data_IF_131986102644
#
_entry.id   IF_131986102644
#
_cell.length_a   1.000
_cell.length_b   1.000
_cell.length_c   1.000
_cell.angle_alpha   90.00
_cell.angle_beta   90.00
_cell.angle_gamma   90.00
#
_symmetry.space_group_name_H-M   'P 1'
#
loop_
_entity.id
_entity.type
_entity.pdbx_description
1 polymer ?
#
# COMPACT_ATOMS: atom_id res chain seq x y z
N UNK A 1 -31.11 -9.90 15.58
CA UNK A 1 -30.76 -10.75 14.20
C UNK A 1 -29.07 -10.17 14.46
N UNK A 2 -28.29 -11.54 14.03
CA UNK A 2 -26.86 -11.30 14.59
C UNK A 2 -26.58 -11.84 13.26
N UNK A 3 -25.24 -11.15 12.10
CA UNK A 3 -24.83 -11.29 10.86
C UNK A 3 -23.42 -11.50 11.08
N UNK A 4 -23.12 -11.79 10.08
CA UNK A 4 -21.48 -12.14 10.14
C UNK A 4 -20.83 -10.21 9.90
N UNK A 5 -21.07 -9.42 9.67
CA UNK A 5 -21.32 -8.46 8.79
C UNK A 5 -20.85 -7.44 10.53
N UNK A 6 -22.40 -7.75 11.24
CA UNK A 6 -22.30 -7.22 12.13
C UNK A 6 -21.14 -7.45 13.45
N UNK A 7 -20.92 -8.92 13.62
CA UNK A 7 -19.71 -9.47 14.06
C UNK A 7 -18.37 -8.78 13.55
N UNK A 8 -18.12 -8.75 12.13
CA UNK A 8 -17.21 -8.19 11.92
C UNK A 8 -16.61 -6.73 12.22
N UNK A 9 -17.83 -5.65 12.01
CA UNK A 9 -18.05 -4.58 12.81
C UNK A 9 -17.80 -4.56 14.26
N UNK A 10 -18.24 -5.40 15.02
CA UNK A 10 -17.65 -4.64 16.31
C UNK A 10 -15.86 -5.46 16.76
N UNK A 11 -15.79 -6.48 16.03
CA UNK A 11 -14.58 -6.47 15.79
C UNK A 11 -13.73 -5.49 15.93
N UNK A 12 -13.65 -4.47 14.47
CA UNK A 12 -13.44 -3.61 14.14
C UNK A 12 -13.56 -2.46 15.34
N UNK A 13 -14.43 -2.39 15.67
CA UNK A 13 -14.99 -1.18 16.89
C UNK A 13 -13.84 -1.82 18.46
N UNK A 14 -13.57 -3.63 18.32
CA UNK A 14 -13.21 -3.58 19.70
C UNK A 14 -11.74 -3.42 19.25
N UNK A 15 -11.08 -3.22 18.31
CA UNK A 15 -9.85 -3.07 17.79
C UNK A 15 -9.49 -1.57 17.92
N UNK A 16 -10.19 -0.98 17.16
CA UNK A 16 -10.31 0.62 17.48
C UNK A 16 -9.84 0.95 18.95
N UNK A 17 -10.75 0.73 19.96
CA UNK A 17 -10.82 0.60 21.33
C UNK A 17 -9.05 -0.01 21.91
N UNK A 18 -8.65 -1.00 21.31
CA UNK A 18 -7.25 -1.59 21.67
C UNK A 18 -6.12 -0.39 21.45
N UNK A 19 -5.82 -0.07 20.14
CA UNK A 19 -4.89 0.72 19.48
C UNK A 19 -5.06 2.16 20.57
N UNK A 20 -6.58 2.92 20.78
CA UNK A 20 -6.81 3.76 21.63
C UNK A 20 -6.34 3.51 23.41
N UNK A 21 -5.81 2.65 23.75
CA UNK A 21 -5.56 2.33 25.20
C UNK A 21 -4.40 1.72 25.06
N UNK A 22 -3.92 1.00 23.94
CA UNK A 22 -2.22 0.59 23.61
C UNK A 22 -1.29 1.51 22.87
N UNK A 23 -1.86 1.43 21.66
CA UNK A 23 -0.71 1.79 20.51
C UNK A 23 -0.98 3.86 20.62
N UNK A 24 -2.12 4.13 20.99
CA UNK A 24 -1.94 5.62 21.36
C UNK A 24 -1.46 5.93 23.02
N UNK A 25 -0.49 5.26 23.04
CA UNK A 25 -0.19 5.38 24.92
C UNK A 25 1.58 5.10 25.01
N UNK A 26 1.87 5.23 26.44
CA UNK A 26 3.12 4.91 26.97
C UNK A 26 3.99 3.44 26.18
N UNK A 27 2.95 2.28 25.61
CA UNK A 27 3.48 1.32 25.47
C UNK A 27 4.27 1.47 23.84
N UNK A 28 3.68 2.82 23.28
CA UNK A 28 4.84 3.20 22.24
C UNK A 28 5.42 4.46 22.05
N UNK A 29 5.64 4.51 23.50
CA UNK A 29 6.23 5.98 24.13
C UNK A 29 5.74 7.40 23.64
N UNK A 30 4.46 6.94 23.90
CA UNK A 30 3.69 8.50 23.46
C UNK A 30 3.38 8.99 25.17
N UNK A 31 3.19 9.67 25.70
CA UNK A 31 3.53 10.71 26.72
C UNK A 31 2.47 11.82 27.13
N UNK A 32 2.11 12.68 25.81
CA UNK A 32 1.82 14.05 25.97
C UNK A 32 0.19 14.07 25.38
N UNK A 33 -0.54 14.91 25.60
CA UNK A 33 -1.65 15.10 24.98
C UNK A 33 -1.35 15.31 23.69
N UNK A 34 -0.37 16.23 23.16
CA UNK A 34 -0.10 16.53 21.31
C UNK A 34 0.30 15.04 21.22
N UNK A 35 1.41 14.04 21.80
CA UNK A 35 1.19 12.68 20.91
C UNK A 35 0.27 12.05 20.71
N UNK A 36 -0.81 11.73 22.12
CA UNK A 36 -1.94 11.13 21.67
C UNK A 36 -3.05 11.67 20.34
N UNK A 37 -3.02 12.98 20.63
CA UNK A 37 -3.73 13.81 18.92
C UNK A 37 -2.89 13.82 17.99
N UNK A 38 -1.87 13.20 17.85
CA UNK A 38 -1.08 12.85 16.92
C UNK A 38 -1.16 11.30 16.37
N UNK A 39 -1.11 10.45 17.03
CA UNK A 39 -1.74 9.37 17.41
C UNK A 39 -3.08 9.01 16.30
N UNK A 40 -4.03 9.55 17.21
CA UNK A 40 -5.17 9.37 16.62
C UNK A 40 -5.13 10.04 15.43
N UNK A 41 -4.51 11.02 14.83
CA UNK A 41 -4.62 11.65 13.19
C UNK A 41 -3.85 10.82 12.55
N UNK A 42 -2.82 10.34 13.12
CA UNK A 42 -2.34 9.14 11.89
C UNK A 42 -3.41 7.74 11.89
N UNK A 43 -3.92 7.50 13.19
CA UNK A 43 -5.04 6.30 12.94
C UNK A 43 -6.26 6.51 11.93
N UNK A 44 -6.55 7.95 12.12
CA UNK A 44 -7.79 8.36 11.08
C UNK A 44 -6.70 8.12 9.47
N UNK A 45 -5.90 8.09 9.36
CA UNK A 45 -5.33 8.12 8.07
C UNK A 45 -5.05 6.94 7.30
N UNK A 46 -4.70 5.81 8.58
CA UNK A 46 -4.55 4.20 8.09
C UNK A 46 -5.70 3.37 7.94
N UNK A 47 -6.75 4.10 8.44
CA UNK A 47 -8.67 4.29 8.20
C UNK A 47 -8.84 4.20 7.08
N UNK A 48 -8.71 5.39 6.59
CA UNK A 48 -8.70 5.94 5.18
C UNK A 48 -8.14 5.41 4.19
N UNK A 49 -6.59 5.03 4.51
CA UNK A 49 -5.68 4.15 3.78
C UNK A 49 -6.60 2.14 3.79
N UNK A 50 -7.06 2.01 4.82
CA UNK A 50 -7.63 0.70 4.70
C UNK A 50 -8.57 0.68 4.03
N UNK A 51 -9.55 1.42 3.96
CA UNK A 51 -10.79 1.77 3.36
C UNK A 51 -10.59 1.67 1.89
N UNK A 52 -9.88 2.55 1.10
CA UNK A 52 -9.51 2.90 0.29
C UNK A 52 -8.76 1.92 -0.67
N UNK A 53 -7.58 0.96 0.03
CA UNK A 53 -6.82 0.25 -0.78
C UNK A 53 -7.12 -1.02 -0.49
N UNK A 54 -8.38 -1.96 0.64
CA UNK A 54 -8.44 -3.27 0.62
C UNK A 54 -9.55 -3.23 0.62
N UNK A 55 -10.82 -2.22 1.09
CA UNK A 55 -12.21 -2.93 1.47
C UNK A 55 -12.82 -3.67 0.23
N UNK A 56 -13.06 -2.61 -1.27
CA UNK A 56 -13.77 -3.02 -2.21
C UNK A 56 -12.18 -3.76 -3.19
N UNK A 57 -11.13 -4.35 -2.64
CA UNK A 57 -10.42 -5.14 -3.67
C UNK A 57 -10.79 -6.20 -4.11
N UNK A 58 -10.54 -6.14 -5.38
CA UNK A 58 -10.81 -7.56 -6.16
C UNK A 58 -9.40 -7.48 -7.05
N UNK A 59 -8.65 -8.70 -7.36
CA UNK A 59 -7.46 -8.87 -7.57
C UNK A 59 -7.90 -9.33 -9.27
N UNK A 60 -9.41 -9.89 -9.79
CA UNK A 60 -9.79 -9.68 -11.05
C UNK A 60 -10.22 -8.67 -11.73
N UNK A 61 -10.25 -7.65 -11.30
CA UNK A 61 -10.81 -6.42 -11.06
C UNK A 61 -10.29 -5.25 -10.64
N UNK A 62 -8.65 -4.94 -10.63
CA UNK A 62 -7.95 -4.27 -10.26
C UNK A 62 -8.17 -3.09 -10.86
N UNK A 63 -7.71 -2.19 -9.94
CA UNK A 63 -7.45 -0.16 -9.81
C UNK A 63 -6.36 0.07 -9.42
N UNK A 64 -5.73 0.96 -9.77
CA UNK A 64 -4.89 1.55 -9.48
C UNK A 64 -4.83 2.46 -8.56
N UNK A 65 -4.74 2.93 -6.95
CA UNK A 65 -5.35 3.70 -6.08
C UNK A 65 -3.96 4.24 -5.70
N UNK A 66 -4.16 5.52 -5.35
CA UNK A 66 -3.18 6.27 -4.59
C UNK A 66 -2.96 5.49 -3.15
N UNK A 67 -2.03 5.47 -2.44
CA UNK A 67 -1.69 4.81 -1.26
C UNK A 67 -1.23 6.45 -0.49
N UNK A 68 -0.81 7.38 -0.77
CA UNK A 68 -0.78 8.59 0.08
C UNK A 68 -1.41 9.45 -0.73
N UNK A 69 -1.99 10.64 -0.41
CA UNK A 69 -2.55 12.00 -0.99
C UNK A 69 -1.88 13.09 0.09
N UNK A 70 -2.25 14.64 -0.13
CA UNK A 70 -2.22 15.02 0.45
C UNK A 70 -2.87 15.50 1.45
N UNK A 71 -4.01 14.49 1.68
CA UNK A 71 -4.85 14.59 2.96
C UNK A 71 -4.57 13.33 3.51
N UNK A 72 -3.90 12.06 3.00
CA UNK A 72 -3.56 10.80 3.51
C UNK A 72 -2.55 10.20 3.40
N UNK A 73 -1.81 10.62 4.82
CA UNK A 73 -0.45 10.17 5.56
C UNK A 73 0.33 8.44 5.66
N UNK A 74 0.64 7.73 5.15
CA UNK A 74 1.06 6.62 5.79
C UNK A 74 2.53 6.10 5.64
N UNK A 75 2.62 5.81 6.79
CA UNK A 75 4.24 5.00 7.18
C UNK A 75 5.35 5.65 6.10
N UNK A 76 5.58 6.81 6.91
CA UNK A 76 6.90 7.65 6.35
C UNK A 76 7.07 7.74 4.84
N UNK A 77 5.79 8.39 4.48
CA UNK A 77 4.80 9.03 2.64
C UNK A 77 6.30 9.63 2.87
N UNK A 78 7.08 9.90 1.33
CA UNK A 78 7.91 11.26 1.08
C UNK A 78 6.96 11.84 -0.38
N UNK A 79 6.60 13.25 -0.08
CA UNK A 79 5.86 14.30 -0.73
C UNK A 79 6.36 14.62 -1.63
N UNK A 80 7.58 14.00 -2.19
CA UNK A 80 8.47 14.29 -3.43
C UNK A 80 8.03 12.72 -4.05
N UNK A 81 6.98 11.72 -3.66
CA UNK A 81 6.76 10.66 -4.52
C UNK A 81 5.46 10.49 -4.73
N UNK A 82 4.87 9.97 -5.71
CA UNK A 82 3.54 9.55 -6.16
C UNK A 82 3.27 7.81 -6.29
N UNK A 83 2.50 7.53 -5.17
CA UNK A 83 2.76 6.05 -4.76
C UNK A 83 1.40 5.77 -5.58
N UNK A 84 1.15 4.44 -6.13
CA UNK A 84 -0.22 4.05 -6.22
C UNK A 84 -0.03 2.40 -5.74
N UNK A 85 -0.97 1.00 -5.74
CA UNK A 85 -1.05 0.10 -5.25
C UNK A 85 -2.46 -0.59 -5.91
N UNK A 86 -2.10 -1.98 -5.95
CA UNK A 86 -3.61 -3.04 -6.45
C UNK A 86 -3.07 -4.02 -6.50
N UNK A 87 -4.71 -4.42 -5.66
CA UNK A 87 -4.44 -6.48 -5.40
C UNK A 87 -3.76 -6.90 -6.75
N UNK A 88 -3.20 -8.02 -6.70
CA UNK A 88 -2.89 -9.03 -7.03
C UNK A 88 -3.13 -10.44 -6.79
N UNK A 89 -3.40 -11.29 -7.79
CA UNK A 89 -3.15 -13.03 -6.69
C UNK A 89 -2.48 -13.88 -8.17
N UNK A 90 -1.92 -14.67 -7.27
CA UNK A 90 -1.22 -15.62 -7.78
C UNK A 90 -1.75 -16.26 -8.79
N UNK A 91 -1.12 -17.07 -10.25
CA UNK A 91 -1.66 -17.50 -10.83
C UNK A 91 -2.77 -16.86 -12.38
N UNK A 92 -3.01 -15.73 -11.65
CA UNK A 92 -3.87 -14.77 -12.64
C UNK A 92 -2.61 -14.07 -13.64
N UNK A 93 -2.48 -13.13 -14.61
CA UNK A 93 -2.24 -12.28 -15.80
C UNK A 93 -2.54 -10.51 -15.88
N UNK A 94 -1.54 -10.00 -15.99
CA UNK A 94 -1.96 -8.83 -15.84
C UNK A 94 -1.15 -8.03 -16.48
N UNK A 95 -2.03 -6.78 -17.11
CA UNK A 95 -0.57 -5.89 -17.74
C UNK A 95 -0.75 -4.31 -17.22
N UNK A 96 -0.01 -3.40 -16.98
CA UNK A 96 -0.04 -2.22 -16.21
C UNK A 96 0.87 -1.67 -17.40
N UNK A 97 -0.43 -0.59 -17.65
CA UNK A 97 0.29 0.64 -18.45
C UNK A 97 0.47 2.30 -17.50
N UNK A 98 1.20 2.60 -18.28
CA UNK A 98 1.64 3.92 -17.26
C UNK A 98 2.74 4.77 -18.33
N UNK A 99 3.41 6.19 -17.84
CA UNK A 99 4.01 6.95 -18.03
C UNK A 99 4.64 7.07 -16.75
N UNK A 100 6.40 7.61 -17.00
CA UNK A 100 6.93 8.32 -16.25
C UNK A 100 6.49 9.45 -15.73
N UNK A 101 5.65 10.13 -16.25
CA UNK A 101 5.45 11.33 -16.05
C UNK A 101 6.13 12.99 -15.87
N UNK A 102 7.42 12.39 -16.39
CA UNK A 102 8.90 13.36 -16.01
C UNK A 102 9.45 12.64 -14.24
N UNK A 103 8.76 11.74 -13.73
CA UNK A 103 9.57 10.94 -12.52
C UNK A 103 11.05 11.05 -12.90
N UNK A 104 12.18 11.25 -12.51
CA UNK A 104 13.28 11.35 -12.32
C UNK A 104 13.56 9.45 -11.80
N UNK A 105 12.29 8.93 -10.99
CA UNK A 105 12.56 7.39 -11.17
C UNK A 105 11.43 6.71 -10.70
N UNK A 106 11.45 5.82 -11.50
CA UNK A 106 10.22 4.94 -11.17
C UNK A 106 10.47 3.40 -10.79
N UNK A 107 9.77 2.95 -10.02
CA UNK A 107 9.82 1.52 -9.66
C UNK A 107 8.63 0.73 -9.48
N UNK A 108 8.00 -0.47 -9.87
CA UNK A 108 7.13 -1.09 -9.84
C UNK A 108 7.67 -2.77 -9.00
N UNK A 109 7.25 -2.75 -7.84
CA UNK A 109 7.42 -4.17 -6.53
C UNK A 109 6.13 -4.93 -6.47
N UNK A 110 6.85 -6.25 -6.68
CA UNK A 110 5.58 -6.88 -6.39
C UNK A 110 5.41 -7.59 -5.07
N UNK A 111 4.47 -7.66 -3.79
CA UNK A 111 4.60 -7.42 -2.16
C UNK A 111 4.19 -9.28 -2.30
N UNK A 112 4.18 -9.62 -1.85
CA UNK A 112 3.72 -11.03 -0.58
C UNK A 112 3.37 -10.83 0.89
N UNK A 113 2.54 -11.73 0.85
CA UNK A 113 1.31 -11.51 2.05
C UNK A 113 0.71 -10.72 2.96
N UNK A 114 -0.24 -9.62 1.40
CA UNK A 114 -0.61 -8.78 1.68
C UNK A 114 -2.51 -8.96 2.18
N UNK A 115 -2.86 -10.48 1.65
CA UNK A 115 -3.93 -10.72 0.79
C UNK A 115 -5.12 -10.29 1.80
N UNK A 116 -4.89 -10.76 3.04
CA UNK A 116 -5.74 -10.43 3.91
C UNK A 116 -5.32 -9.06 5.13
N UNK A 117 -4.76 -8.05 4.42
CA UNK A 117 -4.43 -7.11 5.50
C UNK A 117 -3.53 -6.45 5.56
N UNK A 118 -2.32 -7.57 5.70
CA UNK A 118 -1.06 -7.77 6.91
C UNK A 118 0.10 -6.88 5.94
N UNK A 119 1.06 -6.81 7.08
CA UNK A 119 2.35 -5.83 6.32
C UNK A 119 2.86 -7.10 4.85
N UNK A 120 3.15 -6.53 4.33
CA UNK A 120 4.25 -7.53 3.27
C UNK A 120 5.25 -8.05 3.83
N UNK A 121 5.13 -9.22 3.55
CA UNK A 121 6.41 -10.17 4.15
C UNK A 121 7.42 -10.43 3.46
N UNK A 122 7.66 -10.34 2.33
CA UNK A 122 8.63 -10.73 1.63
C UNK A 122 8.03 -9.53 0.02
N UNK A 123 9.27 -9.35 -0.84
CA UNK A 123 9.64 -8.35 -2.30
C UNK A 123 9.51 -9.89 -2.94
N UNK A 124 8.42 -10.10 -3.92
CA UNK A 124 8.17 -11.26 -4.79
C UNK A 124 9.67 -10.54 -6.09
N UNK A 125 8.97 -9.45 -6.55
CA UNK A 125 10.26 -8.87 -7.47
C UNK A 125 9.78 -7.23 -7.33
N UNK A 126 10.96 -6.53 -8.12
CA UNK A 126 10.94 -5.33 -8.47
C UNK A 126 11.53 -5.53 -9.87
N UNK A 127 11.32 -4.02 -10.37
CA UNK A 127 11.54 -3.42 -11.77
C UNK A 127 11.41 -2.07 -11.36
N UNK A 128 12.21 -1.71 -12.61
CA UNK A 128 12.20 0.16 -12.20
C UNK A 128 13.13 0.74 -13.73
N UNK A 129 12.76 2.01 -13.81
CA UNK A 129 12.82 2.44 -15.45
C UNK A 129 14.07 2.20 -16.42
N UNK A 130 15.40 2.00 -15.55
CA UNK A 130 16.66 1.46 -15.80
C UNK A 130 16.83 0.45 -16.16
N UNK A 131 15.74 -0.75 -15.85
CA UNK A 131 15.46 -1.91 -16.39
C UNK A 131 14.55 -2.06 -17.11
N UNK A 132 13.66 -0.78 -17.55
CA UNK A 132 12.23 -0.89 -18.33
C UNK A 132 12.79 -0.41 -19.74
N UNK A 133 11.98 -1.26 -21.02
CA UNK A 133 12.21 -0.21 -22.26
C UNK A 133 10.72 0.57 -22.03
N UNK A 134 11.05 2.35 -21.94
CA UNK A 134 9.75 3.29 -22.01
C UNK A 134 10.21 3.90 -23.55
N UNK A 135 8.93 4.03 -24.06
CA UNK A 135 8.84 4.73 -24.89
C UNK A 135 9.37 6.26 -25.40
N UNK A 136 9.54 6.97 -26.42
CA UNK A 136 9.85 8.40 -26.80
C UNK A 136 9.45 9.27 -26.37
N UNK A 137 8.18 9.04 -25.72
CA UNK A 137 7.26 9.72 -24.40
C UNK A 137 6.81 9.61 -23.39
N UNK A 138 8.34 8.39 -22.92
CA UNK A 138 7.59 8.30 -21.89
C UNK A 138 6.42 7.12 -20.90
N UNK A 139 6.29 6.78 -22.05
CA UNK A 139 5.09 5.45 -22.09
C UNK A 139 5.93 4.05 -21.45
N UNK A 140 5.55 3.47 -21.08
CA UNK A 140 5.69 1.82 -20.64
C UNK A 140 4.34 1.12 -20.81
N UNK A 141 4.48 -0.35 -20.92
CA UNK A 141 3.98 -0.88 -20.75
C UNK A 141 4.79 -2.34 -20.03
N UNK A 142 3.65 -3.16 -18.79
CA UNK A 142 4.41 -4.05 -17.72
C UNK A 142 3.45 -5.32 -18.04
N UNK A 143 4.21 -6.44 -17.82
CA UNK A 143 3.53 -7.78 -17.49
C UNK A 143 3.88 -8.40 -16.29
N UNK A 144 2.60 -9.04 -15.65
CA UNK A 144 2.38 -9.78 -14.31
C UNK A 144 2.34 -10.98 -14.98
N UNK A 145 3.28 -11.93 -14.10
CA UNK A 145 2.93 -13.20 -14.65
C UNK A 145 2.55 -13.47 -15.69
N UNK A 146 1.91 -15.02 -15.93
CA UNK A 146 1.35 -15.47 -16.81
C UNK A 146 2.90 -16.04 -18.08
N UNK A 147 3.14 -16.10 -19.77
CA UNK A 147 4.36 -16.59 -20.35
C UNK A 147 5.36 -15.35 -20.07
N UNK A 148 6.34 -16.22 -19.85
CA UNK A 148 8.18 -15.19 -19.68
C UNK A 148 8.13 -14.50 -20.62
N UNK A 149 8.40 -12.74 -20.43
CA UNK A 149 9.15 -12.21 -21.50
C UNK A 149 10.48 -11.83 -20.87
N UNK A 150 11.15 -11.40 -22.11
CA UNK A 150 12.26 -10.75 -21.81
C UNK A 150 12.30 -9.37 -21.31
N UNK A 151 11.38 -9.00 -21.40
CA UNK A 151 11.48 -6.79 -21.31
C UNK A 151 10.10 -7.05 -20.54
N UNK A 152 9.76 -5.98 -19.37
CA UNK A 152 8.93 -5.14 -19.07
C UNK A 152 8.11 -6.12 -18.27
N UNK A 153 8.20 -7.25 -17.48
CA UNK A 153 7.82 -8.60 -16.76
C UNK A 153 8.54 -9.05 -15.57
N UNK A 154 7.46 -9.11 -14.83
CA UNK A 154 7.58 -9.77 -13.42
C UNK A 154 6.98 -10.91 -13.24
N UNK A 155 7.63 -12.32 -13.02
CA UNK A 155 6.79 -13.15 -12.36
C UNK A 155 5.81 -13.25 -11.00
N UNK A 156 4.76 -13.63 -10.72
CA UNK A 156 4.01 -13.38 -9.59
C UNK A 156 4.32 -15.25 -9.37
N UNK A 157 4.97 -14.79 -7.97
CA UNK A 157 5.16 -16.14 -7.11
C UNK A 157 3.81 -16.55 -6.47
N UNK A 158 3.41 -17.87 -5.55
CA UNK A 158 2.38 -18.40 -5.03
C UNK A 158 1.79 -17.14 -4.09
N UNK A 159 2.71 -16.44 -3.54
CA UNK A 159 2.19 -15.77 -2.39
C UNK A 159 2.43 -14.21 -3.03
N UNK A 160 2.22 -14.00 -4.25
CA UNK A 160 2.43 -12.75 -4.47
C UNK A 160 0.57 -11.89 -4.09
N UNK A 161 0.19 -10.75 -3.72
CA UNK A 161 -1.12 -10.10 -3.05
C UNK A 161 -1.02 -8.63 -3.69
N UNK A 162 0.31 -8.03 -4.00
CA UNK A 162 -0.33 -6.73 -4.62
C UNK A 162 0.80 -6.14 -4.93
N UNK A 163 0.98 -5.23 -6.39
CA UNK A 163 1.87 -4.04 -6.77
C UNK A 163 1.70 -2.87 -5.66
N UNK A 164 3.14 -2.20 -5.72
CA UNK A 164 3.60 -0.93 -5.13
C UNK A 164 3.72 -0.25 -6.10
N UNK A 165 3.63 0.89 -6.84
CA UNK A 165 4.70 1.82 -7.74
C UNK A 165 5.28 2.89 -7.01
N UNK A 166 6.29 3.63 -7.57
CA UNK A 166 6.88 4.76 -6.79
C UNK A 166 7.46 5.77 -8.07
N UNK A 167 6.92 6.67 -7.94
CA UNK A 167 7.57 7.68 -9.07
C UNK A 167 8.61 8.91 -7.98
N UNK A 168 9.27 9.16 -8.21
CA UNK A 168 9.81 10.49 -7.37
C UNK A 168 10.60 11.43 -8.06
N UNK A 169 10.15 12.77 -8.02
CA UNK A 169 10.65 14.15 -8.54
C UNK A 169 11.69 14.67 -7.79
N UNK A 170 12.16 15.24 -8.56
CA UNK A 170 13.17 16.03 -7.86
C UNK A 170 12.98 17.52 -8.38
N UNK A 171 11.71 18.18 -7.48
CA UNK A 171 11.48 19.57 -7.97
C UNK A 171 11.64 20.35 -6.69
N UNK A 172 11.55 21.74 -7.31
CA UNK A 172 11.75 22.85 -5.83
C UNK A 172 10.32 22.67 -4.57
N UNK A 173 9.72 22.14 -4.98
CA UNK A 173 7.87 21.71 -4.87
C UNK A 173 7.87 20.43 -4.54
N UNK A 174 7.14 20.49 -3.48
CA UNK A 174 6.71 18.84 -3.34
C UNK A 174 5.66 18.43 -4.76
N UNK A 175 5.93 17.04 -5.09
CA UNK A 175 4.96 16.11 -6.03
C UNK A 175 3.46 16.21 -5.60
N UNK A 176 3.80 15.62 -4.79
CA UNK A 176 2.30 15.74 -3.91
C UNK A 176 1.11 16.60 -3.97
N UNK A 177 1.76 17.67 -4.47
CA UNK A 177 0.92 19.29 -4.23
C UNK A 177 0.66 19.57 -5.98
N UNK A 178 0.90 19.25 -6.72
CA UNK A 178 0.98 19.60 -8.12
C UNK A 178 -0.02 18.20 -8.92
N UNK A 179 -1.35 18.44 -8.75
CA UNK A 179 -2.24 17.44 -10.03
C UNK A 179 -1.18 16.87 -11.06
N UNK A 180 -0.57 18.19 -11.90
CA UNK A 180 0.13 18.13 -12.87
C UNK A 180 0.90 17.03 -13.07
N UNK A 181 1.87 16.41 -11.77
CA UNK A 181 2.69 15.52 -12.07
C UNK A 181 2.11 13.90 -11.21
N UNK A 182 0.47 13.91 -11.35
CA UNK A 182 0.56 12.60 -10.93
C UNK A 182 0.25 11.86 -12.26
N UNK A 183 1.07 10.44 -12.42
CA UNK A 183 0.98 9.78 -13.56
C UNK A 183 -0.08 9.06 -13.61
N UNK A 184 -0.29 8.64 -15.28
CA UNK A 184 -2.15 8.20 -15.70
C UNK A 184 -1.00 6.68 -15.81
N UNK A 185 -1.73 5.99 -15.32
CA UNK A 185 -1.76 4.78 -15.05
C UNK A 185 -3.21 3.81 -15.13
N UNK A 186 -2.56 2.60 -15.48
CA UNK A 186 -4.23 1.66 -15.41
C UNK A 186 -3.58 0.24 -15.63
N UNK A 187 -4.34 -0.34 -14.65
CA UNK A 187 -4.04 -2.06 -14.98
C UNK A 187 -5.44 -2.73 -15.01
N UNK A 188 -4.78 -3.65 -15.92
CA UNK A 188 -5.99 -4.81 -16.54
C UNK A 188 -5.49 -6.22 -15.88
N UNK A 189 -6.46 -6.49 -15.36
CA UNK A 189 -5.99 -8.17 -15.30
C UNK A 189 -6.62 -9.33 -16.90
N UNK A 190 -6.00 -9.93 -17.44
CA UNK A 190 -6.09 -10.53 -18.70
C UNK A 190 -6.60 -12.17 -18.73
N UNK A 191 -6.52 -12.14 -16.98
CA UNK A 191 -7.17 -13.89 -16.71
C UNK A 191 -8.82 -13.59 -16.83
N UNK A 192 -9.60 -14.36 -18.00
CA UNK A 192 -11.35 -14.19 -17.91
C UNK A 192 -11.30 -14.33 -16.06
N UNK A 193 -12.57 -13.80 -16.11
CA UNK A 193 -12.57 -14.27 -14.73
C UNK A 193 -14.60 -13.74 -14.74
N UNK A 194 -15.45 -14.14 -13.99
CA UNK A 194 -17.46 -14.08 -14.06
C UNK A 194 -17.46 -12.75 -13.43
N UNK A 195 -18.64 -12.13 -13.92
CA UNK A 195 -19.26 -11.16 -13.25
C UNK A 195 -19.06 -11.46 -11.81
N UNK A 196 -18.15 -10.28 -10.69
CA UNK A 196 -18.37 -10.52 -9.30
C UNK A 196 -20.29 -10.41 -8.90
N UNK A 197 -20.82 -11.14 -8.35
CA UNK A 197 -21.81 -11.59 -7.19
C UNK A 197 -21.83 -10.26 -6.46
N UNK A 198 -22.98 -9.37 -6.25
CA UNK A 198 -23.60 -8.48 -5.43
C UNK A 198 -22.88 -8.70 -4.38
N UNK A 199 -22.26 -7.89 -3.74
CA UNK A 199 -22.07 -8.13 -1.93
C UNK A 199 -23.20 -8.25 -1.11
N UNK A 200 -22.74 -9.71 -0.46
CA UNK A 200 -23.44 -10.27 0.33
C UNK A 200 -22.84 -10.51 1.98
N UNK A 201 -23.76 -10.90 3.34
CA UNK A 201 -23.24 -10.58 4.58
C UNK A 201 -22.05 -11.20 4.52
N UNK A 202 -21.45 -12.00 4.54
CA UNK A 202 -20.13 -13.19 4.25
C UNK A 202 -19.14 -12.22 3.77
N UNK A 203 -19.06 -11.26 2.39
CA UNK A 203 -18.37 -10.68 1.96
C UNK A 203 -18.39 -9.82 2.08
N UNK A 204 -18.81 -8.71 2.64
CA UNK A 204 -19.15 -7.40 3.98
C UNK A 204 -18.05 -7.63 4.98
N UNK A 205 -18.31 -9.00 5.70
CA UNK A 205 -17.86 -9.42 6.87
C UNK A 205 -16.19 -9.63 6.47
N UNK A 206 -15.82 -10.00 5.47
CA UNK A 206 -14.44 -10.47 5.16
C UNK A 206 -14.24 -8.90 4.82
N UNK A 207 -14.28 -8.37 4.23
CA UNK A 207 -13.79 -7.44 3.71
C UNK A 207 -13.84 -5.80 5.06
N UNK A 208 -14.52 -6.06 6.59
CA UNK A 208 -14.39 -5.06 7.40
C UNK A 208 -12.91 -5.94 7.91
N UNK A 209 -13.16 -7.52 7.72
CA UNK A 209 -12.27 -8.30 8.56
C UNK A 209 -10.54 -8.03 7.63
N UNK A 210 -10.17 -7.52 7.00
CA UNK A 210 -9.22 -7.27 5.85
C UNK A 210 -9.32 -5.64 6.55
N UNK A 211 -9.80 -4.97 6.06
CA UNK A 211 -9.72 -3.26 6.95
C UNK A 211 -9.30 -3.84 8.25
N UNK A 212 -9.70 -4.75 9.03
CA UNK A 212 -9.34 -4.32 10.22
C UNK A 212 -8.09 -5.20 10.56
N UNK A 213 -7.61 -6.03 9.77
CA UNK A 213 -6.28 -6.28 9.57
C UNK A 213 -5.36 -5.53 9.47
N UNK A 214 -5.07 -4.67 8.29
CA UNK A 214 -4.48 -3.10 8.17
C UNK A 214 -4.41 -2.18 9.01
N UNK A 215 -5.54 -2.01 9.54
CA UNK A 215 -5.40 -1.33 10.49
C UNK A 215 -4.28 -1.86 11.82
N UNK A 216 -4.74 -2.97 12.15
CA UNK A 216 -4.10 -3.48 13.09
C UNK A 216 -2.60 -4.20 12.70
N UNK A 217 -2.13 -4.44 11.56
CA UNK A 217 -0.77 -4.52 11.34
C UNK A 217 0.09 -3.28 11.07
N UNK A 218 -0.36 -2.13 10.65
CA UNK A 218 -0.09 -0.88 11.04
C UNK A 218 -0.07 0.18 12.06
N UNK A 219 -0.87 -0.78 12.84
CA UNK A 219 -0.41 -0.18 14.78
C UNK A 219 0.09 -0.98 15.97
N UNK A 220 -0.69 -1.94 16.21
CA UNK A 220 -0.47 -2.73 17.17
C UNK A 220 0.44 -3.99 17.25
N UNK A 221 0.77 -4.82 15.41
CA UNK A 221 1.74 -5.22 15.05
C UNK A 221 2.40 -4.94 14.81
N UNK A 222 3.03 -3.57 14.95
CA UNK A 222 4.81 -2.61 15.10
C UNK A 222 4.79 -2.59 15.94
N UNK A 223 6.52 -2.92 16.04
CA UNK A 223 7.08 -3.24 17.14
C UNK A 223 7.37 -1.48 17.70
N UNK A 224 6.88 -1.53 19.30
CA UNK A 224 7.29 -0.30 19.94
C UNK A 224 8.75 0.24 19.79
N UNK A 225 8.90 1.58 19.63
CA UNK A 225 9.60 2.14 18.72
C UNK A 225 11.04 2.14 20.44
N UNK A 226 10.72 1.52 21.05
CA UNK A 226 12.03 1.56 22.22
C UNK A 226 12.74 0.67 22.73
N UNK A 227 12.39 -0.76 21.00
CA UNK A 227 12.90 -2.31 21.51
C UNK A 227 14.18 -2.28 20.75
N UNK A 228 14.43 -1.51 19.90
CA UNK A 228 15.84 -2.46 18.54
C UNK A 228 16.98 -0.73 18.04
N UNK A 229 17.86 -1.89 18.17
CA UNK A 229 19.13 -0.86 17.85
C UNK A 229 18.44 -0.49 16.44
N UNK A 230 18.71 0.65 15.90
CA UNK A 230 18.43 1.53 14.68
C UNK A 230 19.61 0.88 13.35
N UNK A 231 19.24 -0.08 12.19
CA UNK A 231 19.91 -0.58 11.47
C UNK A 231 21.43 0.34 11.10
N UNK A 232 22.39 0.00 10.30
CA UNK A 232 23.74 0.81 10.65
C UNK A 232 23.66 1.77 9.19
N UNK A 233 21.99 1.81 7.98
CA UNK A 233 22.09 2.73 7.58
C UNK A 233 21.34 4.16 8.03
N UNK A 234 20.44 3.81 8.92
CA UNK A 234 19.30 4.59 9.92
C UNK A 234 20.42 5.96 10.83
N UNK A 235 20.50 7.31 10.75
CA UNK A 235 20.56 7.98 11.08
C UNK A 235 19.27 9.03 12.29
N UNK A 236 19.60 9.09 13.60
CA UNK A 236 19.09 9.78 14.54
C UNK A 236 19.04 11.11 14.09
N UNK A 237 20.27 11.74 13.59
CA UNK A 237 20.18 13.45 13.32
C UNK A 237 20.03 13.44 12.31
N UNK A 238 19.20 14.40 11.92
CA UNK A 238 18.23 14.64 10.44
C UNK A 238 19.57 15.51 9.58
N UNK A 239 19.80 15.09 8.74
CA UNK A 239 20.98 15.23 7.41
C UNK A 239 22.04 15.06 7.63
N UNK A 240 21.96 13.92 8.27
CA UNK A 240 23.73 12.92 8.67
C UNK A 240 23.57 12.20 8.47
N UNK A 241 24.66 11.17 7.44
CA UNK A 241 24.89 9.99 7.49
C UNK A 241 25.36 9.22 7.97
N UNK A 242 25.49 8.26 8.68
CA UNK A 242 25.90 7.27 9.72
C UNK A 242 27.29 6.57 9.02
N UNK A 243 28.10 6.88 10.17
CA UNK A 243 29.59 6.72 9.89
C UNK A 243 30.02 5.36 9.03
#
# INVERSE_FOLDING_TARGET
>A
MTTASRTALRGLIDTLTEIDQRWSGPEWNLHSEADVAASHRALMHIIEAALTGFFEQNPARPDLRRITTPSRKLTGDNPDAVYFDAPLQAGMEYVVHGTMQGAAYFSLTLEEGTHNGDMASNTAGVINNTGMDIDSNGNFTLYLGGEKRDKNWLPLTPDTSRLTTRHYFEHATPAALDPQLEPRMRIECLTPSPVPAPPDDASIAADIQRVTNVIRSRTLNMPPMANSEPPPFFCLTPNEFPA
#
